data_IF_028118454520
#
_entry.id   IF_028118454520
#
_cell.length_a   1.000
_cell.length_b   1.000
_cell.length_c   1.000
_cell.angle_alpha   90.00
_cell.angle_beta   90.00
_cell.angle_gamma   90.00
#
_symmetry.space_group_name_H-M   'P 1'
#
loop_
_entity.id
_entity.type
_entity.pdbx_description
1 polymer ?
#
# COMPACT_ATOMS: atom_id res chain seq x y z
N UNK A 1 1.22 -29.73 20.76
CA UNK A 1 0.72 -29.15 19.56
C UNK A 1 1.51 -27.61 19.47
N UNK A 2 2.16 -26.70 19.54
CA UNK A 2 2.24 -25.44 19.76
C UNK A 2 0.89 -24.64 19.05
N UNK A 3 0.18 -23.25 19.70
CA UNK A 3 -0.70 -22.46 18.77
C UNK A 3 0.04 -22.17 17.78
N UNK A 4 -0.53 -21.85 16.58
CA UNK A 4 -0.08 -21.28 15.35
C UNK A 4 -0.13 -19.57 16.07
N UNK A 5 0.69 -18.97 16.20
CA UNK A 5 0.34 -17.40 16.37
C UNK A 5 -0.44 -16.80 15.41
N UNK A 6 -1.64 -16.54 15.71
CA UNK A 6 -2.80 -16.11 14.93
C UNK A 6 -2.46 -14.59 15.06
N UNK A 7 -2.22 -13.92 13.89
CA UNK A 7 -2.40 -12.31 13.94
C UNK A 7 -3.48 -11.90 14.26
N UNK A 8 -3.31 -10.79 15.15
CA UNK A 8 -4.72 -9.82 16.20
C UNK A 8 -5.16 -9.16 15.22
N UNK A 9 -4.13 -8.16 14.21
CA UNK A 9 -4.32 -7.65 13.10
C UNK A 9 -3.83 -7.52 11.70
N UNK A 10 -4.09 -8.32 11.05
CA UNK A 10 -3.93 -9.25 9.50
C UNK A 10 -4.68 -8.34 8.79
N UNK A 11 -4.11 -7.13 7.44
CA UNK A 11 -5.12 -6.40 6.83
C UNK A 11 -5.81 -7.56 6.15
N UNK A 12 -7.04 -7.02 5.39
CA UNK A 12 -8.24 -7.52 4.82
C UNK A 12 -7.81 -6.62 3.69
N UNK A 13 -6.63 -6.68 3.17
CA UNK A 13 -6.36 -6.28 1.46
C UNK A 13 -6.45 -7.39 0.16
N UNK A 14 -7.50 -6.77 -0.19
CA UNK A 14 -6.87 -7.83 -1.75
C UNK A 14 -5.80 -7.74 -2.49
N UNK A 15 -4.81 -7.19 -2.20
CA UNK A 15 -3.17 -7.21 -2.76
C UNK A 15 -2.35 -7.74 -1.79
N UNK A 16 -1.69 -8.58 -2.65
CA UNK A 16 -0.51 -9.20 -1.96
C UNK A 16 0.26 -8.18 -1.40
N UNK A 17 0.71 -6.93 -1.85
CA UNK A 17 2.00 -6.31 -1.47
C UNK A 17 1.40 -5.66 -0.37
N UNK A 18 0.36 -5.70 -0.44
CA UNK A 18 -0.12 -5.02 1.35
C UNK A 18 0.20 -5.84 2.77
N UNK A 19 0.01 -7.23 2.14
CA UNK A 19 -0.09 -8.15 3.46
C UNK A 19 1.10 -8.18 3.61
N UNK A 20 2.25 -8.68 2.58
CA UNK A 20 3.26 -8.57 2.61
C UNK A 20 4.53 -7.48 3.18
N UNK A 21 3.65 -6.24 3.07
CA UNK A 21 4.32 -4.80 3.65
C UNK A 21 4.06 -4.75 5.61
N UNK A 22 2.85 -4.79 5.53
CA UNK A 22 2.42 -5.06 6.88
C UNK A 22 2.50 -6.36 7.66
N UNK A 23 3.09 -7.49 6.87
CA UNK A 23 3.89 -8.51 7.90
C UNK A 23 5.40 -8.33 7.88
N UNK A 24 6.48 -7.43 7.34
CA UNK A 24 7.52 -7.00 7.24
C UNK A 24 7.37 -5.90 8.66
N UNK A 25 6.66 -4.96 8.58
CA UNK A 25 6.00 -4.05 9.67
C UNK A 25 5.22 -5.05 11.10
N UNK A 26 4.74 -5.65 11.23
CA UNK A 26 4.54 -7.07 12.11
C UNK A 26 5.51 -7.53 12.80
N UNK A 27 6.44 -8.07 11.70
CA UNK A 27 7.69 -8.38 11.93
C UNK A 27 8.90 -7.68 12.93
N UNK A 28 9.37 -6.13 12.19
CA UNK A 28 9.83 -5.21 12.87
C UNK A 28 9.18 -4.80 14.49
N UNK A 29 7.85 -4.78 14.48
CA UNK A 29 7.24 -4.72 16.02
C UNK A 29 7.59 -5.60 16.88
N UNK A 30 7.57 -6.94 16.40
CA UNK A 30 7.78 -8.10 17.57
C UNK A 30 8.95 -7.73 17.83
N UNK A 31 9.99 -8.02 17.40
CA UNK A 31 11.63 -7.76 17.37
C UNK A 31 11.92 -7.26 18.69
N UNK A 32 11.03 -5.53 18.50
CA UNK A 32 11.03 -4.38 19.45
C UNK A 32 10.85 -4.87 20.67
N UNK A 33 9.69 -5.62 20.88
CA UNK A 33 8.80 -5.30 21.95
C UNK A 33 9.16 -6.57 23.00
N UNK A 34 9.55 -7.54 21.89
CA UNK A 34 10.22 -8.72 22.57
C UNK A 34 12.10 -8.56 23.18
N UNK A 35 12.64 -7.68 22.77
CA UNK A 35 14.06 -7.49 22.69
C UNK A 35 13.74 -6.46 24.15
N UNK A 36 12.56 -5.41 24.13
CA UNK A 36 12.32 -4.71 25.35
C UNK A 36 12.23 -5.24 26.42
N UNK A 37 10.79 -5.99 26.19
CA UNK A 37 10.74 -7.13 27.69
C UNK A 37 11.58 -8.11 27.42
N UNK A 38 12.68 -8.45 27.25
CA UNK A 38 13.69 -9.53 27.39
C UNK A 38 13.15 -10.55 27.26
N UNK A 39 11.97 -10.95 26.88
CA UNK A 39 11.16 -12.35 26.47
C UNK A 39 12.02 -12.83 25.27
N UNK A 40 12.80 -14.03 25.96
CA UNK A 40 13.47 -14.84 25.16
C UNK A 40 12.71 -16.15 24.51
N UNK A 41 12.02 -16.52 24.99
CA UNK A 41 10.49 -17.13 24.13
C UNK A 41 9.92 -16.51 22.86
N UNK A 42 9.38 -15.08 23.47
CA UNK A 42 8.77 -14.25 22.95
C UNK A 42 10.02 -13.57 21.47
N UNK A 43 11.05 -13.49 21.93
CA UNK A 43 12.02 -13.11 20.80
C UNK A 43 12.39 -13.81 19.47
N UNK A 44 12.95 -15.26 20.70
CA UNK A 44 13.10 -16.91 19.36
C UNK A 44 12.10 -17.16 18.04
N UNK A 45 10.77 -16.68 19.36
CA UNK A 45 9.61 -16.44 18.09
C UNK A 45 9.57 -15.91 17.06
N UNK A 46 10.00 -13.80 17.44
CA UNK A 46 10.06 -13.28 16.19
C UNK A 46 11.07 -13.16 15.71
N UNK A 47 12.15 -13.74 15.74
CA UNK A 47 13.63 -14.37 14.94
C UNK A 47 12.84 -15.18 13.93
N UNK A 48 12.22 -16.35 14.74
CA UNK A 48 11.44 -17.52 13.37
C UNK A 48 10.52 -17.01 12.20
N UNK A 49 9.68 -16.18 13.28
CA UNK A 49 8.90 -15.35 12.38
C UNK A 49 9.28 -14.62 11.14
N UNK A 50 10.63 -13.95 11.52
CA UNK A 50 10.94 -13.09 10.36
C UNK A 50 11.82 -13.81 9.55
N UNK A 51 12.62 -15.17 9.63
CA UNK A 51 12.89 -16.07 9.15
C UNK A 51 12.36 -16.22 7.88
N UNK A 52 11.19 -17.00 8.16
CA UNK A 52 9.61 -17.67 7.37
C UNK A 52 9.29 -16.87 6.29
N UNK A 53 9.39 -15.25 6.98
CA UNK A 53 8.75 -13.98 6.01
C UNK A 53 10.15 -13.79 4.94
N UNK A 54 10.92 -13.90 5.80
CA UNK A 54 12.14 -13.75 4.15
C UNK A 54 12.32 -15.01 3.24
N UNK A 55 12.28 -16.30 3.59
CA UNK A 55 12.31 -17.38 3.04
C UNK A 55 10.98 -17.32 1.92
N UNK A 56 10.28 -16.80 2.15
CA UNK A 56 8.70 -16.65 1.45
C UNK A 56 8.94 -15.65 0.57
N UNK A 57 9.41 -14.66 0.65
CA UNK A 57 10.05 -12.95 -0.28
C UNK A 57 11.07 -14.22 -1.43
N UNK A 58 12.35 -14.95 -0.45
CA UNK A 58 13.31 -15.48 -1.50
C UNK A 58 12.77 -16.22 -2.55
N UNK A 59 11.64 -16.99 -1.83
CA UNK A 59 10.90 -17.69 -3.10
C UNK A 59 10.30 -17.10 -4.16
N UNK A 60 9.53 -16.55 -4.06
CA UNK A 60 8.76 -15.16 -4.98
C UNK A 60 9.45 -14.30 -5.66
N UNK A 61 11.37 -14.10 -5.58
CA UNK A 61 11.95 -13.74 -6.27
C UNK A 61 12.80 -14.30 -7.56
N UNK A 62 12.45 -15.95 -6.78
CA UNK A 62 12.97 -16.88 -7.99
C UNK A 62 11.82 -17.31 -9.25
N UNK A 63 10.78 -17.26 -8.76
CA UNK A 63 9.88 -17.14 -10.04
C UNK A 63 10.31 -16.78 -11.37
N UNK A 64 9.64 -17.31 -12.20
CA UNK A 64 10.27 -16.77 -13.68
C UNK A 64 9.16 -15.22 -14.17
N UNK A 65 8.23 -15.51 -13.14
CA UNK A 65 7.08 -14.43 -13.82
C UNK A 65 7.08 -13.37 -12.50
N UNK A 66 8.82 -13.26 -11.71
CA UNK A 66 8.38 -11.94 -11.23
C UNK A 66 8.72 -10.82 -11.39
N UNK A 67 7.42 -10.41 -11.34
CA UNK A 67 7.34 -8.68 -12.04
C UNK A 67 8.49 -7.45 -11.70
N UNK A 68 9.26 -7.83 -10.61
CA UNK A 68 10.82 -6.52 -10.48
C UNK A 68 11.34 -6.46 -11.27
N UNK A 69 12.28 -5.67 -11.20
CA UNK A 69 12.98 -5.49 -12.60
C UNK A 69 14.89 -6.15 -11.80
N UNK A 70 15.46 -6.69 -12.61
CA UNK A 70 16.83 -7.13 -12.76
C UNK A 70 17.51 -7.00 -11.39
N UNK A 71 17.31 -5.65 -11.41
CA UNK A 71 18.03 -4.93 -9.90
C UNK A 71 17.61 -4.92 -8.64
N UNK A 72 16.25 -4.81 -8.92
CA UNK A 72 15.14 -5.03 -7.49
C UNK A 72 15.56 -6.44 -6.87
N UNK A 73 15.22 -7.08 -8.28
CA UNK A 73 15.67 -8.74 -7.41
C UNK A 73 16.87 -8.97 -7.09
N UNK A 74 18.36 -8.13 -7.18
CA UNK A 74 19.59 -8.41 -7.22
C UNK A 74 19.40 -7.79 -5.57
N UNK A 75 19.10 -6.74 -5.50
CA UNK A 75 19.14 -6.12 -4.16
C UNK A 75 18.62 -6.89 -3.28
N UNK A 76 17.54 -7.11 -3.40
CA UNK A 76 16.41 -7.80 -2.39
C UNK A 76 16.96 -9.47 -1.98
N UNK A 77 17.62 -10.36 -2.84
CA UNK A 77 18.47 -11.27 -2.44
C UNK A 77 19.58 -10.94 -1.90
N UNK A 78 20.07 -9.95 -1.79
CA UNK A 78 21.27 -9.72 -1.09
C UNK A 78 21.25 -9.32 0.52
N UNK A 79 20.06 -8.52 0.12
CA UNK A 79 18.93 -8.15 1.90
C UNK A 79 18.70 -9.49 2.62
N UNK A 80 18.31 -10.34 1.84
CA UNK A 80 17.74 -11.36 2.07
C UNK A 80 18.62 -12.47 2.90
N UNK A 81 19.97 -12.83 2.11
CA UNK A 81 20.62 -13.00 2.68
C UNK A 81 21.62 -12.86 3.89
N UNK A 82 21.81 -10.93 3.87
CA UNK A 82 21.58 -10.39 5.37
C UNK A 82 21.05 -11.03 6.59
N UNK A 83 19.64 -10.73 6.14
CA UNK A 83 19.14 -11.09 7.01
C UNK A 83 19.08 -12.31 7.67
N UNK A 84 19.31 -13.13 6.70
CA UNK A 84 19.30 -14.70 7.22
C UNK A 84 20.67 -15.12 8.17
N UNK A 85 21.49 -14.53 7.68
CA UNK A 85 23.17 -14.08 8.42
C UNK A 85 22.30 -13.95 9.84
N UNK A 86 21.87 -12.80 10.07
CA UNK A 86 22.00 -11.76 11.39
C UNK A 86 20.63 -12.69 12.26
N UNK A 87 19.47 -13.00 11.58
CA UNK A 87 18.29 -13.53 12.30
C UNK A 87 19.26 -15.01 12.94
N UNK A 88 19.96 -15.87 12.09
CA UNK A 88 20.89 -17.18 12.58
C UNK A 88 21.64 -16.93 13.86
N UNK A 89 22.46 -15.54 13.49
CA UNK A 89 23.21 -15.14 14.85
C UNK A 89 22.48 -14.56 16.02
N UNK A 90 21.42 -13.99 16.15
CA UNK A 90 20.22 -14.11 17.27
C UNK A 90 19.58 -14.96 17.40
N UNK A 91 19.74 -15.82 16.91
CA UNK A 91 18.91 -17.12 16.84
C UNK A 91 19.77 -17.96 17.88
N UNK A 92 21.34 -17.95 17.89
CA UNK A 92 22.38 -18.44 18.52
C UNK A 92 22.28 -17.82 20.04
N UNK A 93 22.86 -16.58 19.67
CA UNK A 93 23.61 -15.36 21.13
C UNK A 93 22.35 -15.02 21.44
N UNK A 94 20.68 -14.62 21.34
CA UNK A 94 20.09 -14.34 21.89
C UNK A 94 20.32 -12.67 22.61
N UNK A 95 21.38 -12.42 21.62
CA UNK A 95 21.05 -10.51 22.13
C UNK A 95 20.30 -9.73 21.62
N UNK A 96 19.62 -9.26 22.60
CA UNK A 96 18.39 -8.66 22.62
C UNK A 96 19.12 -7.09 22.01
N UNK A 97 20.25 -6.89 22.23
CA UNK A 97 20.61 -5.51 21.64
C UNK A 97 21.29 -5.19 20.41
N UNK A 98 21.28 -6.43 19.75
CA UNK A 98 21.72 -6.19 18.03
C UNK A 98 20.70 -6.96 17.20
N UNK A 99 19.51 -6.08 17.48
CA UNK A 99 18.12 -6.24 16.74
C UNK A 99 17.83 -5.21 15.68
N UNK A 100 18.79 -3.87 15.34
CA UNK A 100 18.52 -2.88 15.37
C UNK A 100 18.62 -2.86 13.26
N UNK A 101 19.43 -3.95 12.84
CA UNK A 101 19.98 -3.76 11.86
C UNK A 101 18.20 -4.85 10.48
N UNK A 102 17.97 -5.76 11.46
CA UNK A 102 17.09 -6.45 11.25
C UNK A 102 15.76 -5.65 11.18
N UNK A 103 15.32 -4.67 12.45
CA UNK A 103 14.38 -3.98 12.14
C UNK A 103 14.23 -2.71 11.28
N UNK A 104 15.71 -2.44 10.95
CA UNK A 104 15.75 -1.58 10.04
C UNK A 104 15.32 -1.49 8.46
N UNK A 105 15.87 -3.21 8.00
CA UNK A 105 15.71 -3.88 6.84
C UNK A 105 14.00 -3.96 6.72
N UNK A 106 13.43 -4.50 7.43
CA UNK A 106 12.66 -4.42 7.53
C UNK A 106 11.26 -3.46 7.28
N UNK A 107 11.47 -2.70 8.15
CA UNK A 107 10.92 -1.37 8.15
C UNK A 107 10.80 -0.62 6.84
N UNK A 108 12.72 -0.41 6.46
CA UNK A 108 12.86 -0.13 5.04
C UNK A 108 11.89 -0.71 3.91
N UNK A 109 11.92 -1.87 3.67
CA UNK A 109 11.27 -2.69 2.54
C UNK A 109 9.68 -2.86 2.65
N UNK A 110 9.29 -2.99 3.80
CA UNK A 110 7.82 -2.66 4.20
C UNK A 110 7.40 -0.84 3.87
N UNK A 111 8.08 -0.17 3.68
CA UNK A 111 7.97 1.09 3.57
C UNK A 111 7.90 1.35 1.76
N UNK A 112 9.05 0.80 1.40
CA UNK A 112 9.18 0.64 -0.29
C UNK A 112 7.97 0.06 -0.77
N UNK A 113 7.60 -1.40 -0.51
CA UNK A 113 6.45 -1.86 -0.62
C UNK A 113 4.98 -1.37 -0.57
N UNK A 114 4.97 -0.32 0.26
CA UNK A 114 3.75 0.43 0.26
C UNK A 114 3.67 1.43 -0.58
N UNK A 115 4.79 2.26 -0.38
CA UNK A 115 5.11 3.60 -1.97
C UNK A 115 4.93 2.91 -3.25
N UNK A 116 5.38 2.06 -3.61
CA UNK A 116 5.08 0.90 -4.42
C UNK A 116 3.67 0.68 -5.05
N UNK A 117 2.96 0.68 -4.17
CA UNK A 117 1.50 -0.43 -3.93
C UNK A 117 0.62 1.05 -4.44
N UNK A 118 0.88 2.56 -3.85
CA UNK A 118 0.27 3.34 -3.86
C UNK A 118 0.68 3.88 -5.57
N UNK A 119 2.20 3.78 -5.91
CA UNK A 119 2.31 4.49 -6.85
C UNK A 119 1.36 3.62 -8.28
N UNK A 120 1.43 2.43 -8.14
CA UNK A 120 0.65 1.64 -8.97
C UNK A 120 -1.05 1.58 -9.01
N UNK A 121 -1.63 2.03 -7.62
CA UNK A 121 -3.17 2.38 -7.90
C UNK A 121 -3.44 3.56 -8.48
N UNK A 122 -1.94 4.69 -7.99
CA UNK A 122 -2.27 6.24 -8.83
C UNK A 122 -2.09 6.30 -10.35
N UNK A 123 -1.54 4.85 -10.89
CA UNK A 123 -1.44 4.62 -12.25
C UNK A 123 -2.27 4.37 -12.73
N UNK A 124 -2.69 2.98 -12.10
CA UNK A 124 -4.51 2.29 -12.80
C UNK A 124 -4.86 3.43 -12.61
N UNK A 125 -5.25 4.03 -12.02
CA UNK A 125 -6.56 5.41 -11.90
C UNK A 125 -6.66 6.44 -12.76
N UNK A 126 -5.39 6.81 -13.76
CA UNK A 126 -5.15 7.60 -14.64
C UNK A 126 -5.18 6.77 -15.82
N UNK A 127 -4.81 4.97 -16.15
CA UNK A 127 -4.99 4.66 -16.97
C UNK A 127 -6.29 3.61 -17.42
N UNK A 128 -7.51 3.81 -16.68
CA UNK A 128 -8.51 3.69 -16.22
C UNK A 128 -9.10 4.42 -17.60
N UNK A 129 -9.98 3.44 -18.61
CA UNK A 129 -10.52 3.66 -19.39
C UNK A 129 -11.26 4.88 -19.37
N UNK A 130 -11.59 5.84 -19.83
CA UNK A 130 -13.51 6.61 -19.78
C UNK A 130 -13.95 5.47 -20.39
N UNK A 131 -14.76 4.90 -19.75
CA UNK A 131 -15.76 3.86 -19.93
C UNK A 131 -17.24 5.09 -19.92
N UNK A 132 -17.84 5.61 -21.45
CA UNK A 132 -18.66 5.95 -21.72
C UNK A 132 -20.26 6.79 -20.55
N UNK A 133 -19.11 7.87 -20.78
CA UNK A 133 -20.28 8.90 -20.21
C UNK A 133 -21.96 8.09 -21.18
N UNK A 134 -23.24 8.37 -20.27
CA UNK A 134 -24.60 7.65 -20.95
C UNK A 134 -24.57 8.39 -22.41
N UNK A 135 -24.91 7.55 -23.22
CA UNK A 135 -25.18 8.16 -24.76
C UNK A 135 -26.63 8.75 -24.25
N UNK A 136 -27.38 9.73 -24.86
CA UNK A 136 -28.89 9.68 -24.30
C UNK A 136 -29.53 9.09 -25.59
N UNK A 137 -30.67 8.60 -24.95
CA UNK A 137 -31.55 7.47 -26.03
C UNK A 137 -31.82 8.57 -27.20
N UNK A 138 -31.45 8.18 -28.49
CA UNK A 138 -31.66 8.37 -29.41
C UNK A 138 -33.33 7.91 -30.06
N UNK A 139 -34.03 9.00 -30.80
CA UNK A 139 -35.34 9.22 -31.18
C UNK A 139 -35.81 7.93 -32.46
N UNK A 140 -36.60 7.62 -32.03
CA UNK A 140 -37.28 6.73 -32.96
C UNK A 140 -38.87 7.16 -33.10
N UNK A 141 -39.44 7.90 -34.35
CA UNK A 141 -40.41 8.30 -34.07
C UNK A 141 -41.45 7.51 -34.97
N UNK A 142 -43.11 8.27 -34.93
CA UNK A 142 -44.45 7.78 -35.47
C UNK A 142 -45.52 7.63 -34.87
N UNK A 143 -46.17 8.32 -35.03
CA UNK A 143 -47.73 8.22 -35.43
C UNK A 143 -49.23 8.89 -34.29
N UNK A 144 -49.08 10.25 -34.87
CA UNK A 144 -50.39 10.37 -34.80
C UNK A 144 -51.21 10.40 -33.26
N UNK A 145 -52.56 11.88 -32.51
CA UNK A 145 -52.78 13.01 -33.56
C UNK A 145 -53.75 13.69 -32.34
N UNK A 146 -54.41 14.31 -32.90
CA UNK A 146 -54.27 16.15 -32.25
C UNK A 146 -55.17 16.78 -30.73
N UNK A 147 -54.88 17.85 -30.28
CA UNK A 147 -55.43 18.54 -28.89
C UNK A 147 -54.79 19.55 -28.77
N UNK A 148 -55.44 20.84 -29.78
CA UNK A 148 -55.81 22.26 -29.58
C UNK A 148 -54.92 23.23 -28.53
N UNK A 149 -54.64 24.04 -28.35
CA UNK A 149 -54.77 25.47 -28.08
C UNK A 149 -53.56 25.96 -26.81
N UNK A 150 -53.87 27.31 -26.48
CA UNK A 150 -52.16 27.96 -26.90
C UNK A 150 -52.29 28.87 -25.77
N UNK A 151 -51.35 29.60 -26.05
CA UNK A 151 -50.44 31.01 -25.26
C UNK A 151 -49.56 30.90 -24.04
N UNK A 152 -48.62 31.79 -23.70
CA UNK A 152 -47.94 33.18 -24.28
C UNK A 152 -46.99 33.28 -23.42
N UNK A 153 -45.82 33.31 -24.14
CA UNK A 153 -44.92 34.08 -23.38
C UNK A 153 -43.66 34.24 -23.19
N UNK A 154 -42.77 35.26 -24.34
CA UNK A 154 -41.17 35.52 -24.16
C UNK A 154 -40.45 35.69 -22.92
N UNK A 155 -39.25 35.93 -22.91
CA UNK A 155 -37.77 35.75 -23.32
C UNK A 155 -37.08 35.78 -22.12
N UNK A 156 -36.01 35.46 -22.10
CA UNK A 156 -34.12 35.52 -21.18
C UNK A 156 -33.99 37.14 -20.55
N UNK A 157 -33.40 37.49 -20.16
CA UNK A 157 -32.17 36.42 -19.83
C UNK A 157 -31.41 37.74 -17.96
N UNK A 158 -30.22 37.60 -17.37
CA UNK A 158 -28.92 37.20 -17.42
C UNK A 158 -28.68 36.33 -15.94
N UNK A 159 -27.47 35.53 -16.48
CA UNK A 159 -26.76 35.88 -15.27
C UNK A 159 -25.80 36.96 -14.86
N UNK A 160 -25.20 36.76 -13.68
CA UNK A 160 -23.40 37.64 -13.39
C UNK A 160 -22.65 36.34 -12.62
N UNK A 161 -21.96 36.30 -12.75
CA UNK A 161 -20.19 35.76 -12.60
C UNK A 161 -19.70 36.15 -11.21
N UNK A 162 -18.61 35.85 -10.55
CA UNK A 162 -17.45 36.84 -10.06
C UNK A 162 -17.58 36.50 -8.63
N UNK A 163 -16.80 35.71 -7.46
CA UNK A 163 -15.57 35.87 -7.46
C UNK A 163 -15.87 36.04 -5.31
N UNK A 164 -14.88 35.23 -4.87
CA UNK A 164 -13.54 35.06 -4.93
C UNK A 164 -13.27 34.31 -3.20
N UNK A 165 -11.78 33.97 -2.83
CA UNK A 165 -10.61 33.64 -2.85
C UNK A 165 -9.99 32.31 -2.32
N UNK A 166 -8.88 31.88 -3.02
CA UNK A 166 -8.39 31.07 -2.55
C UNK A 166 -7.66 31.49 -1.50
N UNK A 167 -7.23 30.71 -0.32
CA UNK A 167 -6.32 30.46 1.17
C UNK A 167 -4.73 30.08 0.49
N UNK A 168 -3.68 31.60 0.85
CA UNK A 168 -2.51 31.06 0.29
C UNK A 168 -1.91 30.67 1.30
N UNK A 169 -1.22 29.46 1.11
CA UNK A 169 -0.40 28.68 2.10
C UNK A 169 0.97 29.41 2.03
N UNK A 170 1.49 30.51 1.92
CA UNK A 170 2.78 31.24 2.18
C UNK A 170 3.09 32.12 3.45
N UNK A 171 2.92 31.77 4.48
CA UNK A 171 3.43 32.87 5.47
C UNK A 171 3.88 32.08 6.85
N UNK A 172 4.96 31.15 6.96
CA UNK A 172 5.93 31.15 8.11
C UNK A 172 7.36 30.35 7.41
N UNK A 173 8.30 31.21 6.47
CA UNK A 173 9.11 31.14 6.77
C UNK A 173 9.82 32.15 7.69
N UNK A 174 10.12 31.47 8.94
CA UNK A 174 11.42 32.48 9.57
C UNK A 174 12.31 31.73 9.43
N UNK A 175 13.58 32.34 8.97
CA UNK A 175 15.04 32.12 8.97
C UNK A 175 14.89 33.06 9.89
N UNK A 176 16.27 32.30 11.16
CA UNK A 176 17.36 32.85 11.43
C UNK A 176 18.06 31.44 12.38
#
# INVERSE_FOLDING_TARGET
MKPTPTYVNKPTSDNSRDVESWALAEAARRLISSSHAKDEEAFQAALQLNQRLWTIFQAALTEEDCGHPQEVRTNLAALSLLVDRETTARLIDLDFSKIETLVSINRTVASGLMAQNDFIAAQAAKDAPVAAAPLPPGVGGGGGVPGLRPAAGMPRPPVPAADAPAVNRESLRISI
#
